data_IF_699763325796
#
_entry.id   IF_699763325796
#
_cell.length_a   1.000
_cell.length_b   1.000
_cell.length_c   1.000
_cell.angle_alpha   90.00
_cell.angle_beta   90.00
_cell.angle_gamma   90.00
#
_symmetry.space_group_name_H-M   'P 1'
#
loop_
_entity.id
_entity.type
_entity.pdbx_description
1 polymer ?
#
# COMPACT_ATOMS: atom_id res chain seq x y z
N UNK A 1 47.41 -74.44 4.43
CA UNK A 1 48.07 -73.23 3.30
C UNK A 1 46.38 -73.09 2.41
N UNK A 2 46.00 -71.73 2.67
CA UNK A 2 44.81 -71.14 1.76
C UNK A 2 43.89 -70.20 2.12
N UNK A 3 44.70 -68.84 1.90
CA UNK A 3 43.98 -67.51 2.40
C UNK A 3 42.85 -67.11 1.78
N UNK A 4 41.50 -67.40 2.19
CA UNK A 4 40.39 -66.92 1.61
C UNK A 4 40.28 -65.32 2.21
N UNK A 5 40.33 -64.64 1.32
CA UNK A 5 40.07 -63.11 1.32
C UNK A 5 38.53 -62.61 1.67
N UNK A 6 37.89 -62.01 2.68
CA UNK A 6 36.96 -62.02 2.72
C UNK A 6 36.80 -60.35 2.35
N UNK A 7 35.76 -59.84 1.45
CA UNK A 7 35.04 -58.72 0.79
C UNK A 7 34.22 -58.12 1.98
N UNK A 8 34.69 -57.22 2.17
CA UNK A 8 33.70 -56.32 3.45
C UNK A 8 33.21 -55.29 2.75
N UNK A 9 31.84 -55.38 2.45
CA UNK A 9 30.77 -54.38 2.01
C UNK A 9 30.81 -53.30 2.84
N UNK A 10 31.04 -52.41 2.27
CA UNK A 10 30.95 -51.20 3.42
C UNK A 10 29.50 -50.77 2.70
N UNK A 11 28.05 -50.81 3.26
CA UNK A 11 27.06 -50.07 3.33
C UNK A 11 27.05 -48.68 4.23
N UNK A 12 27.02 -47.72 2.56
CA UNK A 12 27.36 -46.41 3.10
C UNK A 12 25.46 -46.08 3.34
N UNK A 13 25.67 -45.29 4.09
CA UNK A 13 24.16 -44.53 5.07
C UNK A 13 23.43 -43.68 3.85
N UNK A 14 21.96 -43.77 3.32
CA UNK A 14 21.69 -43.14 2.95
C UNK A 14 20.60 -42.08 3.41
N UNK A 15 21.57 -41.27 3.23
CA UNK A 15 20.95 -39.63 4.21
C UNK A 15 19.91 -38.94 3.53
N UNK A 16 18.33 -39.27 4.21
CA UNK A 16 17.52 -38.95 3.60
C UNK A 16 17.36 -37.67 3.96
N UNK A 17 17.52 -36.52 3.16
CA UNK A 17 17.28 -35.50 3.50
C UNK A 17 15.83 -35.10 3.34
N UNK A 18 15.08 -34.73 4.10
CA UNK A 18 14.44 -33.83 4.33
C UNK A 18 14.12 -33.03 4.10
N UNK A 19 13.65 -33.28 2.93
CA UNK A 19 13.30 -31.18 2.65
C UNK A 19 12.06 -30.87 3.30
N UNK A 20 12.21 -30.28 4.52
CA UNK A 20 11.44 -29.19 5.12
C UNK A 20 10.94 -27.74 4.14
N UNK A 21 9.95 -27.79 3.32
CA UNK A 21 9.31 -26.90 2.89
C UNK A 21 8.70 -26.02 3.49
N UNK A 22 9.91 -25.12 3.97
CA UNK A 22 9.69 -24.04 5.10
C UNK A 22 8.94 -22.86 3.79
N UNK A 23 7.38 -22.41 4.01
CA UNK A 23 7.01 -21.61 3.22
C UNK A 23 7.73 -19.87 3.52
N UNK A 24 9.01 -20.18 2.41
CA UNK A 24 9.83 -18.23 2.25
C UNK A 24 9.36 -17.57 2.15
N UNK A 25 8.79 -17.14 2.91
CA UNK A 25 8.03 -15.47 3.15
C UNK A 25 8.32 -14.41 2.02
N UNK A 26 8.21 -14.14 1.47
CA UNK A 26 8.45 -12.98 0.48
C UNK A 26 9.05 -12.01 1.36
N UNK A 27 10.49 -11.91 1.78
CA UNK A 27 11.28 -11.03 2.91
C UNK A 27 12.09 -10.05 1.44
N UNK A 28 10.46 -8.91 1.11
CA UNK A 28 11.19 -8.38 0.52
C UNK A 28 11.86 -7.12 1.56
N UNK A 29 13.24 -7.07 1.59
CA UNK A 29 13.52 -6.29 2.57
C UNK A 29 14.00 -4.28 1.90
N UNK A 30 13.18 -4.28 2.05
CA UNK A 30 13.23 -2.56 1.91
C UNK A 30 13.88 -2.52 2.80
N UNK A 31 15.45 -1.83 2.23
CA UNK A 31 16.35 -1.28 3.16
C UNK A 31 15.50 0.11 4.25
N UNK A 32 15.28 0.23 5.60
CA UNK A 32 15.39 0.94 5.88
C UNK A 32 15.47 2.55 6.12
N UNK A 33 16.24 2.75 5.08
CA UNK A 33 17.35 4.03 5.25
C UNK A 33 16.70 4.44 3.44
N UNK A 34 16.37 3.80 3.08
CA UNK A 34 15.89 4.31 0.80
C UNK A 34 15.43 5.71 1.35
N UNK A 35 15.88 6.70 1.00
CA UNK A 35 15.73 7.89 0.70
C UNK A 35 15.38 7.58 -0.89
N UNK A 36 13.57 8.42 -1.83
CA UNK A 36 14.25 8.36 -2.74
C UNK A 36 15.44 9.47 -3.24
N UNK A 37 15.34 9.70 -4.81
CA UNK A 37 16.29 10.08 -6.01
C UNK A 37 15.61 11.56 -5.73
N UNK A 38 16.19 12.91 -5.05
CA UNK A 38 15.43 13.78 -5.58
C UNK A 38 15.41 14.24 -6.87
N UNK A 39 14.12 15.09 -6.82
CA UNK A 39 13.67 15.34 -8.18
C UNK A 39 13.92 17.01 -8.23
N UNK A 40 13.65 17.97 -9.25
CA UNK A 40 13.46 19.43 -9.03
C UNK A 40 11.87 19.41 -9.13
N UNK A 41 11.44 20.16 -8.17
CA UNK A 41 9.65 20.64 -7.67
C UNK A 41 9.47 20.92 -8.68
N UNK A 42 10.03 21.63 -9.54
CA UNK A 42 9.45 22.62 -10.79
C UNK A 42 9.21 21.72 -11.77
N UNK A 43 9.24 20.20 -11.71
CA UNK A 43 8.92 19.24 -12.59
C UNK A 43 7.08 18.62 -12.19
N UNK A 44 7.21 19.14 -10.83
CA UNK A 44 5.67 18.52 -10.81
C UNK A 44 4.84 19.79 -10.35
N UNK A 45 3.57 19.54 -10.75
CA UNK A 45 2.25 20.39 -10.64
C UNK A 45 1.74 19.92 -9.17
N UNK A 46 1.28 21.29 -8.76
CA UNK A 46 0.63 21.38 -7.17
C UNK A 46 -0.50 19.99 -7.20
N UNK A 47 -0.06 18.74 -6.61
CA UNK A 47 -1.25 17.98 -6.23
C UNK A 47 -2.34 18.31 -5.57
N UNK A 48 -3.76 17.87 -6.01
CA UNK A 48 -5.14 17.92 -5.65
C UNK A 48 -4.95 17.25 -4.34
N UNK A 49 -6.05 17.14 -3.70
CA UNK A 49 -6.80 16.07 -2.55
C UNK A 49 -6.87 14.71 -3.69
N UNK A 50 -6.93 13.53 -3.35
CA UNK A 50 -7.45 12.32 -4.14
C UNK A 50 -9.15 11.98 -4.36
N UNK A 51 -9.41 12.16 -5.63
CA UNK A 51 -10.52 11.27 -6.25
C UNK A 51 -10.81 9.61 -5.30
N UNK A 52 -11.32 9.28 -4.80
CA UNK A 52 -11.00 7.97 -4.50
C UNK A 52 -12.75 7.22 -5.07
N UNK A 53 -12.80 6.19 -5.32
CA UNK A 53 -13.62 5.36 -6.45
C UNK A 53 -14.37 4.54 -5.22
N UNK A 54 -15.25 3.90 -4.40
CA UNK A 54 -16.30 3.07 -3.74
C UNK A 54 -15.34 1.79 -4.51
N UNK A 55 -15.02 0.86 -3.91
CA UNK A 55 -14.80 -0.54 -3.89
C UNK A 55 -13.24 -0.42 -4.01
N UNK A 56 -12.16 0.18 -4.28
CA UNK A 56 -10.99 0.08 -4.94
C UNK A 56 -9.98 -0.49 -3.93
N UNK A 57 -9.49 -0.88 -3.82
CA UNK A 57 -8.35 -1.76 -3.08
C UNK A 57 -6.77 -1.21 -2.80
N UNK A 58 -6.30 -1.16 -2.38
CA UNK A 58 -5.32 -0.68 -1.88
C UNK A 58 -4.49 -1.87 -1.08
N UNK A 59 -2.96 -2.55 -1.43
CA UNK A 59 -2.66 -3.58 -0.55
C UNK A 59 -0.96 -2.81 -0.65
N UNK A 60 -0.45 -3.49 0.52
CA UNK A 60 0.47 -2.63 1.31
C UNK A 60 1.85 -4.11 1.35
N UNK A 61 2.95 -3.70 1.77
CA UNK A 61 3.62 -4.40 1.99
C UNK A 61 4.08 -4.76 3.53
N UNK A 62 2.85 -4.80 4.41
CA UNK A 62 3.14 -5.80 5.69
C UNK A 62 2.30 -6.36 5.90
N UNK A 63 1.26 -6.93 4.32
CA UNK A 63 0.28 -7.85 4.18
C UNK A 63 -1.49 -7.51 3.91
N UNK A 64 -1.59 -6.21 4.87
CA UNK A 64 -2.86 -5.36 4.82
C UNK A 64 -3.37 -4.65 3.80
N UNK A 65 -4.13 -5.12 3.28
CA UNK A 65 -5.31 -4.46 2.29
C UNK A 65 -6.35 -3.31 2.82
N UNK A 66 -6.48 -2.28 1.71
CA UNK A 66 -7.55 -1.69 2.81
C UNK A 66 -8.76 -1.09 1.28
N UNK A 67 -10.06 -1.57 1.81
CA UNK A 67 -10.91 -0.92 0.72
C UNK A 67 -11.67 -0.07 1.10
N UNK A 68 -12.35 0.26 -0.21
CA UNK A 68 -13.37 2.02 0.24
C UNK A 68 -14.57 1.36 -0.03
N UNK A 69 -15.02 1.59 1.15
CA UNK A 69 -16.38 1.36 1.42
C UNK A 69 -17.76 2.51 1.06
N UNK A 70 -17.16 3.53 1.23
CA UNK A 70 -18.00 4.57 1.47
C UNK A 70 -17.49 5.34 0.56
N UNK A 71 -17.47 6.83 -0.05
CA UNK A 71 -17.41 7.72 -0.69
C UNK A 71 -18.48 9.03 -0.61
N UNK A 72 -17.94 10.01 0.55
CA UNK A 72 -18.74 11.08 0.52
C UNK A 72 -18.31 12.54 0.41
N UNK A 73 -18.86 13.34 0.23
CA UNK A 73 -17.93 14.89 0.46
C UNK A 73 -16.60 15.00 0.71
N UNK A 74 -16.94 14.54 2.32
CA UNK A 74 -15.95 15.01 3.39
C UNK A 74 -15.22 13.57 3.90
N UNK A 75 -15.58 12.92 3.69
CA UNK A 75 -15.20 11.71 4.64
C UNK A 75 -15.51 10.33 3.61
N UNK A 76 -14.02 9.50 3.66
CA UNK A 76 -14.02 8.41 2.91
C UNK A 76 -13.70 7.14 4.20
N UNK A 77 -15.06 6.01 3.42
CA UNK A 77 -14.76 4.97 4.79
C UNK A 77 -13.64 4.06 4.23
N UNK A 78 -13.47 3.22 4.97
CA UNK A 78 -12.39 2.01 4.44
C UNK A 78 -13.09 0.69 5.65
N UNK A 79 -12.41 -0.02 4.86
CA UNK A 79 -12.43 -1.80 5.74
C UNK A 79 -10.99 -2.46 5.21
N UNK A 80 -10.49 -3.15 6.17
CA UNK A 80 -8.93 -3.83 6.30
C UNK A 80 -9.35 -5.20 6.03
N UNK A 81 -8.69 -6.02 5.72
CA UNK A 81 -8.60 -7.50 5.58
C UNK A 81 -8.78 -8.07 7.08
N UNK A 82 -9.07 -7.68 7.77
CA UNK A 82 -9.76 -7.73 9.34
C UNK A 82 -11.05 -7.44 9.49
N UNK A 83 -11.29 -6.74 8.77
CA UNK A 83 -12.63 -6.62 8.59
C UNK A 83 -12.99 -5.07 9.56
N UNK A 84 -11.72 -4.66 9.67
CA UNK A 84 -11.95 -3.44 10.40
C UNK A 84 -12.41 -1.92 9.30
N UNK A 85 -12.92 -1.67 10.65
CA UNK A 85 -13.66 -0.21 9.64
C UNK A 85 -12.54 1.26 10.44
N UNK A 86 -12.58 2.14 9.65
CA UNK A 86 -11.51 2.84 9.83
C UNK A 86 -12.52 4.65 8.39
N UNK A 87 -12.48 5.58 9.06
CA UNK A 87 -13.06 7.11 8.33
C UNK A 87 -12.28 7.88 8.20
N UNK A 88 -11.57 8.40 6.94
CA UNK A 88 -10.87 9.38 7.26
C UNK A 88 -11.58 10.60 6.63
N UNK A 89 -10.91 11.55 6.18
CA UNK A 89 -10.95 12.79 5.38
C UNK A 89 -10.46 12.21 3.88
N UNK A 90 -10.90 13.38 2.44
CA UNK A 90 -10.68 12.97 1.18
C UNK A 90 -8.39 13.05 1.70
N UNK A 91 -7.82 13.33 2.79
CA UNK A 91 -6.43 13.37 2.36
C UNK A 91 -6.08 12.24 3.15
N UNK A 92 -5.32 11.31 2.68
CA UNK A 92 -4.71 10.07 2.86
C UNK A 92 -3.54 10.73 4.03
N UNK A 93 -3.14 11.50 4.26
CA UNK A 93 -2.06 11.52 5.32
C UNK A 93 -2.73 12.98 6.69
N UNK A 94 -3.87 12.95 6.74
CA UNK A 94 -4.77 13.62 7.95
C UNK A 94 -4.55 12.25 8.66
N UNK A 95 -5.28 12.78 9.88
CA UNK A 95 -5.79 11.89 11.36
C UNK A 95 -6.64 11.06 10.68
N UNK A 96 -7.14 9.93 11.01
CA UNK A 96 -8.18 9.31 10.88
C UNK A 96 -9.56 9.80 11.80
N UNK A 97 -10.09 10.25 11.03
CA UNK A 97 -11.52 10.28 11.71
C UNK A 97 -12.01 9.15 13.29
N UNK A 98 -11.97 8.35 12.97
CA UNK A 98 -12.44 6.74 13.32
C UNK A 98 -11.24 5.60 12.71
N UNK A 99 -11.19 5.14 13.78
CA UNK A 99 -10.33 3.98 13.58
C UNK A 99 -10.89 2.36 14.78
N UNK A 100 -11.49 1.52 14.13
CA UNK A 100 -11.13 0.41 14.73
C UNK A 100 -9.69 -0.69 15.10
N UNK A 101 -9.86 -0.84 15.83
CA UNK A 101 -8.46 -1.90 16.28
C UNK A 101 -9.47 -3.25 16.92
N UNK A 102 -8.29 -4.64 17.05
CA UNK A 102 -8.82 -5.54 18.01
C UNK A 102 -9.32 -5.12 18.89
N UNK A 103 -8.84 -4.45 19.83
CA UNK A 103 -9.34 -4.06 21.19
C UNK A 103 -9.23 -2.74 21.52
N UNK A 104 -9.09 -1.77 20.73
CA UNK A 104 -9.91 -0.47 20.49
C UNK A 104 -10.11 0.09 19.29
N UNK A 105 -11.60 0.90 20.24
CA UNK A 105 -11.91 2.31 19.02
C UNK A 105 -11.31 3.30 19.33
N UNK A 106 -11.02 4.32 18.33
CA UNK A 106 -10.78 5.57 18.77
C UNK A 106 -11.79 6.63 17.68
N UNK A 107 -12.08 7.46 18.21
CA UNK A 107 -12.34 8.33 17.92
C UNK A 107 -11.65 9.86 17.91
N UNK A 108 -11.62 10.78 16.53
CA UNK A 108 -10.62 11.71 16.53
C UNK A 108 -11.65 13.04 16.10
N UNK A 109 -11.22 14.53 16.76
CA UNK A 109 -11.59 15.83 15.90
C UNK A 109 -10.34 16.47 16.06
N UNK A 110 -10.25 16.99 14.50
CA UNK A 110 -8.96 18.16 14.46
C UNK A 110 -9.51 19.37 14.95
N UNK A 111 -8.74 20.42 15.01
CA UNK A 111 -8.60 21.87 15.25
C UNK A 111 -7.57 22.64 15.04
N UNK A 112 -7.72 23.41 14.39
CA UNK A 112 -8.41 24.07 12.77
C UNK A 112 -8.27 22.70 12.42
N UNK A 113 -9.24 22.89 11.16
CA UNK A 113 -8.93 21.65 9.93
C UNK A 113 -7.98 21.77 9.44
N UNK A 114 -7.18 20.03 9.02
CA UNK A 114 -6.10 19.78 8.43
C UNK A 114 -5.96 20.33 7.13
N UNK A 115 -6.79 20.79 6.60
CA UNK A 115 -6.50 21.32 5.10
C UNK A 115 -5.76 21.88 4.49
N UNK A 116 -4.90 22.79 5.26
CA UNK A 116 -4.19 23.83 4.83
C UNK A 116 -2.75 23.17 3.56
N UNK A 117 -2.23 22.15 4.37
CA UNK A 117 -1.42 21.54 3.28
C UNK A 117 -1.30 21.79 1.30
N UNK A 118 -3.29 21.31 1.28
CA UNK A 118 -2.98 20.97 0.16
C UNK A 118 -3.50 22.20 -0.80
N UNK A 119 -3.56 22.73 -2.07
CA UNK A 119 -3.21 21.32 -2.95
C UNK A 119 -0.67 21.17 -2.51
N UNK A 120 -0.56 20.17 -2.77
CA UNK A 120 0.38 19.66 -2.04
C UNK A 120 1.84 20.43 -2.90
N UNK A 121 2.51 21.36 -2.67
CA UNK A 121 3.64 21.63 -3.02
C UNK A 121 4.64 22.02 -2.48
N UNK A 122 6.26 21.86 -2.64
CA UNK A 122 7.07 21.85 -1.60
C UNK A 122 7.16 23.39 -1.44
N UNK A 123 7.34 23.57 0.04
CA UNK A 123 7.57 24.40 0.86
C UNK A 123 5.90 25.03 1.64
N UNK A 124 5.08 24.03 1.00
CA UNK A 124 3.76 24.12 1.81
C UNK A 124 4.16 23.65 3.39
N UNK A 125 3.35 24.19 4.77
CA UNK A 125 3.78 23.79 5.84
C UNK A 125 2.06 23.78 6.45
N UNK A 126 2.31 22.63 7.33
CA UNK A 126 0.09 22.79 7.91
C UNK A 126 0.79 22.46 9.90
N UNK A 127 0.13 23.12 10.70
CA UNK A 127 0.59 22.90 11.82
C UNK A 127 -1.09 22.92 12.65
N UNK A 128 -1.55 21.55 13.32
CA UNK A 128 -3.03 21.17 13.67
C UNK A 128 -2.68 20.28 14.93
N UNK A 129 -3.77 20.54 15.45
CA UNK A 129 -4.10 19.56 16.67
C UNK A 129 -5.45 18.52 16.38
N UNK A 130 -5.30 17.28 16.81
CA UNK A 130 -6.09 16.61 17.42
C UNK A 130 -6.43 15.89 18.39
N UNK A 131 -7.73 16.05 19.18
CA UNK A 131 -8.13 15.50 20.28
C UNK A 131 -8.53 14.09 20.07
N UNK A 132 -7.92 12.94 20.62
CA UNK A 132 -8.14 11.56 20.22
C UNK A 132 -8.91 11.16 21.71
N UNK A 133 -10.12 10.35 21.63
CA UNK A 133 -10.49 9.71 22.66
C UNK A 133 -10.75 8.00 22.00
N UNK A 134 -10.26 7.01 23.14
CA UNK A 134 -10.76 5.51 22.64
C UNK A 134 -10.99 5.27 23.87
N UNK A 135 -11.76 4.22 23.31
CA UNK A 135 -12.41 2.75 23.77
C UNK A 135 -11.76 1.52 24.17
N UNK A 136 -11.35 1.12 24.93
CA UNK A 136 -11.17 -0.40 24.90
C UNK A 136 -12.26 -1.53 25.05
N UNK A 137 -12.18 -2.36 23.99
CA UNK A 137 -13.45 -3.10 23.87
C UNK A 137 -13.67 -4.76 24.82
N UNK A 138 -11.96 -4.68 25.13
CA UNK A 138 -11.61 -6.05 26.21
C UNK A 138 -12.30 -5.39 27.90
N UNK A 139 -11.98 -3.83 28.54
CA UNK A 139 -11.98 -3.70 29.64
C UNK A 139 -13.48 -2.30 29.12
N UNK A 140 -13.36 -2.27 28.69
CA UNK A 140 -14.50 -0.56 28.93
C UNK A 140 -14.16 0.10 29.05
N UNK A 141 -12.44 0.33 29.35
CA UNK A 141 -11.83 1.60 29.34
C UNK A 141 -11.78 2.33 28.78
N UNK A 142 -11.85 3.65 29.27
CA UNK A 142 -12.20 5.09 28.57
C UNK A 142 -10.78 5.98 28.63
N UNK A 143 -10.55 6.72 27.63
CA UNK A 143 -9.35 7.51 27.94
C UNK A 143 -9.01 8.95 26.62
N UNK A 144 -8.41 9.95 27.02
CA UNK A 144 -8.21 10.68 25.76
C UNK A 144 -6.76 11.50 26.10
N UNK A 145 -6.35 11.65 24.89
CA UNK A 145 -5.07 12.42 24.59
C UNK A 145 -5.16 13.51 23.66
N UNK A 146 -4.29 14.38 23.45
CA UNK A 146 -3.95 15.34 22.24
C UNK A 146 -2.89 14.93 21.29
N UNK A 147 -3.10 14.93 20.20
CA UNK A 147 -1.92 15.36 19.05
C UNK A 147 -1.66 16.28 19.05
N UNK A 148 -0.11 17.04 19.07
CA UNK A 148 -0.12 17.83 17.73
C UNK A 148 0.81 17.78 16.76
N UNK A 149 0.55 17.87 15.17
CA UNK A 149 1.14 17.81 14.18
C UNK A 149 1.56 18.78 13.60
N UNK A 150 3.16 19.05 13.10
CA UNK A 150 3.56 19.80 12.09
C UNK A 150 4.08 19.39 10.75
N UNK A 151 3.67 19.58 10.14
CA UNK A 151 3.53 18.97 8.86
C UNK A 151 4.64 19.93 7.70
N UNK A 152 5.37 19.34 6.63
CA UNK A 152 6.32 20.02 5.93
C UNK A 152 6.10 19.05 4.44
N UNK A 153 5.69 19.81 3.33
CA UNK A 153 6.17 19.32 2.11
C UNK A 153 7.88 19.64 1.83
N UNK A 154 8.17 19.01 2.02
CA UNK A 154 10.36 19.39 2.24
C UNK A 154 10.69 18.75 1.30
N UNK A 155 10.04 18.18 0.18
CA UNK A 155 11.12 17.89 -1.55
C UNK A 155 10.03 16.92 -1.97
N UNK A 156 10.76 16.79 -3.30
CA UNK A 156 10.16 16.02 -4.34
C UNK A 156 11.49 15.06 -4.43
N UNK A 157 10.46 13.69 -5.09
CA UNK A 157 11.84 12.69 -4.61
C UNK A 157 10.77 11.37 -5.49
N UNK A 158 11.68 10.91 -6.57
CA UNK A 158 11.53 9.55 -7.11
C UNK A 158 11.77 8.49 -6.41
N UNK A 159 10.57 7.58 -6.55
CA UNK A 159 10.61 6.39 -5.15
C UNK A 159 10.15 5.38 -5.75
N UNK A 160 10.97 4.42 -5.61
CA UNK A 160 10.57 2.53 -6.42
C UNK A 160 10.44 2.01 -4.95
N UNK A 161 9.15 1.47 -5.38
CA UNK A 161 8.35 0.77 -4.76
C UNK A 161 7.80 -0.69 -5.42
N UNK A 162 7.36 -1.94 -5.06
CA UNK A 162 6.84 -2.89 -5.67
C UNK A 162 5.81 -2.46 -6.22
N UNK A 163 4.88 -2.01 -6.13
CA UNK A 163 4.32 -1.59 -7.29
C UNK A 163 4.49 -0.22 -8.71
N UNK A 164 5.80 0.07 -8.64
CA UNK A 164 6.46 0.63 -9.69
C UNK A 164 7.33 1.46 -9.03
N UNK A 165 8.00 2.77 -9.98
CA UNK A 165 8.45 3.48 -9.43
C UNK A 165 7.92 5.19 -9.80
N UNK A 166 7.67 6.28 -8.93
CA UNK A 166 6.59 7.08 -9.03
C UNK A 166 7.95 8.27 -8.77
N UNK A 167 6.90 9.37 -8.92
CA UNK A 167 7.49 10.65 -8.50
C UNK A 167 6.24 11.31 -7.42
N UNK A 168 7.29 11.69 -6.28
CA UNK A 168 6.18 11.90 -5.23
C UNK A 168 6.52 13.17 -4.46
N UNK A 169 5.73 13.86 -3.68
CA UNK A 169 5.88 14.84 -2.87
C UNK A 169 6.11 14.26 -1.29
N UNK A 170 7.48 14.43 -0.69
CA UNK A 170 7.84 13.83 0.39
C UNK A 170 7.65 14.93 1.44
N UNK A 171 6.21 13.99 2.22
CA UNK A 171 5.59 15.16 3.39
C UNK A 171 5.87 14.45 4.67
N UNK A 172 6.77 15.43 5.27
CA UNK A 172 7.29 15.16 6.65
C UNK A 172 6.30 15.46 7.88
N UNK A 173 6.26 14.77 8.85
CA UNK A 173 5.45 15.51 9.87
C UNK A 173 6.13 14.91 10.88
N UNK A 174 6.41 16.00 12.27
CA UNK A 174 6.39 15.70 13.28
C UNK A 174 4.88 15.67 14.49
N UNK A 175 4.67 14.25 15.21
CA UNK A 175 3.43 13.90 15.75
C UNK A 175 4.26 14.15 17.63
N UNK A 176 3.55 15.04 18.07
CA UNK A 176 3.38 14.72 19.64
C UNK A 176 2.54 14.62 20.54
N UNK A 177 2.25 13.76 21.60
CA UNK A 177 1.44 13.17 21.93
C UNK A 177 1.65 13.60 23.29
N UNK A 178 0.20 14.56 23.76
CA UNK A 178 0.13 15.41 24.91
C UNK A 178 -0.64 14.76 26.26
N UNK A 179 -0.41 14.15 27.27
CA UNK A 179 -1.49 13.65 28.35
C UNK A 179 -2.50 15.52 28.16
N UNK A 180 -4.12 14.97 28.06
CA UNK A 180 -5.24 16.15 27.70
C UNK A 180 -5.06 16.36 29.21
N UNK A 181 -4.92 16.12 30.59
CA UNK A 181 -5.46 16.48 31.58
C UNK A 181 -3.67 16.81 32.67
N UNK A 182 -2.90 16.33 32.20
CA UNK A 182 -1.25 17.43 32.97
C UNK A 182 -0.62 18.44 31.45
N UNK A 183 -1.25 18.26 30.40
CA UNK A 183 -0.58 18.22 28.77
C UNK A 183 0.84 18.29 28.72
N UNK A 184 1.17 17.84 29.93
CA UNK A 184 2.61 16.48 29.32
C UNK A 184 2.79 15.86 28.18
N UNK A 185 4.38 16.81 27.80
CA UNK A 185 4.40 15.41 26.22
C UNK A 185 4.95 14.09 26.79
N UNK A 186 4.43 12.70 26.03
CA UNK A 186 4.67 11.72 26.76
C UNK A 186 5.56 10.78 25.50
N UNK A 187 4.71 11.05 24.50
CA UNK A 187 6.05 10.45 23.11
C UNK A 187 6.29 11.47 22.02
N UNK A 188 6.79 11.09 20.93
CA UNK A 188 7.31 11.96 19.45
C UNK A 188 7.54 10.72 18.61
N UNK A 189 7.35 11.11 17.50
CA UNK A 189 6.78 10.47 16.51
C UNK A 189 7.26 11.18 15.31
N UNK A 190 7.95 11.03 14.49
CA UNK A 190 8.64 11.61 12.76
C UNK A 190 7.19 10.09 12.18
N UNK A 191 6.90 10.78 10.91
CA UNK A 191 6.44 10.60 9.88
C UNK A 191 6.58 10.69 8.98
N UNK A 192 6.55 10.01 7.43
CA UNK A 192 7.45 10.84 6.58
C UNK A 192 6.44 10.33 5.29
N UNK A 193 5.81 10.64 4.55
CA UNK A 193 4.46 10.31 3.12
C UNK A 193 5.90 10.73 2.22
N UNK A 194 5.62 9.26 1.25
CA UNK A 194 6.04 10.00 -0.17
C UNK A 194 4.26 9.76 -1.19
N UNK A 195 3.82 11.15 -1.20
CA UNK A 195 2.66 11.13 -2.15
C UNK A 195 2.75 11.45 -3.51
N UNK A 196 2.50 10.05 -4.49
CA UNK A 196 2.13 9.96 -5.72
C UNK A 196 0.95 10.36 -6.53
N UNK A 197 1.12 11.38 -6.49
CA UNK A 197 0.07 12.29 -7.55
C UNK A 197 -0.93 11.57 -8.92
N UNK A 198 0.19 10.92 -9.50
CA UNK A 198 -0.47 10.06 -10.38
C UNK A 198 -1.58 8.93 -10.03
N UNK A 199 -1.40 8.58 -9.00
CA UNK A 199 -2.55 7.48 -8.42
C UNK A 199 -2.95 8.07 -7.27
N UNK A 200 -3.02 9.08 -6.87
CA UNK A 200 -3.76 10.04 -5.53
C UNK A 200 -3.66 9.26 -4.49
N UNK A 201 -2.27 8.95 -4.10
CA UNK A 201 -2.17 7.97 -2.78
C UNK A 201 -0.51 8.04 -2.33
N UNK A 202 -0.22 7.57 -0.96
CA UNK A 202 1.14 7.90 -1.05
C UNK A 202 1.78 6.29 -1.32
N UNK A 203 3.04 6.12 -2.03
CA UNK A 203 3.34 4.50 -1.98
C UNK A 203 4.19 4.30 -1.42
N UNK A 204 4.79 5.06 0.00
CA UNK A 204 5.51 5.08 1.25
C UNK A 204 5.16 5.55 1.92
N UNK A 205 5.06 4.97 3.19
CA UNK A 205 4.66 5.79 4.84
C UNK A 205 5.92 5.11 5.51
N UNK A 206 6.48 5.92 6.22
CA UNK A 206 7.56 5.83 7.49
C UNK A 206 6.95 6.24 8.66
N UNK A 207 7.40 5.54 9.65
CA UNK A 207 7.15 6.04 10.84
C UNK A 207 8.07 5.77 11.64
N UNK A 208 8.47 6.83 12.46
CA UNK A 208 9.98 6.32 13.87
C UNK A 208 9.59 7.01 14.91
N UNK A 209 9.49 6.66 15.77
CA UNK A 209 8.91 6.44 17.21
C UNK A 209 10.44 7.02 18.11
N UNK A 210 9.91 8.15 18.72
CA UNK A 210 11.48 8.11 19.28
C UNK A 210 11.96 7.28 20.17
N UNK A 211 13.51 6.97 19.86
CA UNK A 211 14.53 6.23 20.26
C UNK A 211 14.03 4.66 19.61
N UNK A 212 13.38 4.33 18.84
CA UNK A 212 12.83 3.06 17.85
C UNK A 212 13.13 2.77 16.94
N UNK A 213 13.00 1.92 16.31
CA UNK A 213 13.45 1.37 14.65
C UNK A 213 11.93 2.02 13.90
N UNK A 214 12.65 2.59 12.88
CA UNK A 214 11.46 3.04 11.82
C UNK A 214 10.52 1.66 11.18
N UNK A 215 9.35 2.01 11.13
CA UNK A 215 8.32 1.16 10.38
C UNK A 215 8.08 1.76 8.95
N UNK A 216 8.54 0.49 8.16
CA UNK A 216 8.16 1.16 6.77
C UNK A 216 6.68 0.39 6.25
N UNK A 217 5.82 1.16 4.99
CA UNK A 217 4.66 1.04 4.66
C UNK A 217 5.23 0.40 3.55
N UNK A 218 5.31 0.18 2.35
CA UNK A 218 4.87 0.33 0.65
C UNK A 218 3.67 -0.04 0.07
N UNK A 219 3.69 1.14 -1.17
CA UNK A 219 2.78 0.37 -1.88
C UNK A 219 3.02 -1.11 -2.42
N UNK A 220 1.71 -2.09 -2.63
CA UNK A 220 2.06 -3.00 -3.85
C UNK A 220 1.11 -3.16 -4.55
N UNK A 221 -0.12 -2.64 -4.80
CA UNK A 221 -1.31 -2.18 -6.22
C UNK A 221 -1.99 -1.66 -5.56
N UNK A 222 -2.70 -1.08 -6.47
CA UNK A 222 -4.16 -0.64 -6.46
C UNK A 222 -5.34 -0.93 -7.19
N UNK A 223 -6.00 -2.02 -6.62
CA UNK A 223 -7.24 -2.47 -7.54
C UNK A 223 -8.51 -1.83 -7.84
N UNK A 224 -8.54 -2.38 -9.16
CA UNK A 224 -10.19 -1.93 -9.36
C UNK A 224 -10.95 -2.74 -8.45
N UNK A 225 -12.27 -2.66 -7.99
CA UNK A 225 -13.43 -2.70 -7.73
C UNK A 225 -13.90 -3.38 -9.12
N UNK A 226 -14.20 -4.49 -9.66
CA UNK A 226 -14.84 -4.88 -10.73
C UNK A 226 -16.38 -5.84 -10.58
N UNK A 227 -16.95 -5.90 -9.40
CA UNK A 227 -17.72 -6.64 -8.59
C UNK A 227 -19.00 -6.50 -8.95
N UNK A 228 -18.98 -4.98 -9.04
CA UNK A 228 -21.05 -4.42 -9.32
C UNK A 228 -20.81 -4.63 -11.10
N UNK A 229 -20.11 -4.66 -12.08
CA UNK A 229 -20.08 -4.85 -13.42
C UNK A 229 -20.92 -6.61 -13.88
N UNK A 230 -21.83 -6.49 -14.45
CA UNK A 230 -21.90 -7.66 -15.27
C UNK A 230 -20.52 -8.30 -15.15
N UNK A 231 -21.33 -10.19 -15.31
CA UNK A 231 -20.49 -11.09 -15.23
C UNK A 231 -19.78 -10.82 -16.48
N UNK A 232 -20.09 -10.67 -17.51
CA UNK A 232 -19.33 -10.35 -19.11
C UNK A 232 -18.29 -9.44 -19.08
N UNK A 233 -18.89 -8.63 -18.47
CA UNK A 233 -17.73 -7.15 -18.86
C UNK A 233 -16.66 -7.45 -17.79
N UNK A 234 -16.88 -7.87 -16.22
CA UNK A 234 -15.96 -8.32 -15.21
C UNK A 234 -15.32 -9.09 -15.73
N UNK A 235 -15.59 -10.10 -16.48
CA UNK A 235 -14.44 -11.10 -17.25
C UNK A 235 -13.85 -10.92 -17.99
N UNK A 236 -14.10 -10.36 -18.96
CA UNK A 236 -13.28 -9.66 -20.63
C UNK A 236 -12.14 -8.38 -19.34
N UNK A 237 -12.20 -7.36 -18.77
CA UNK A 237 -11.73 -6.64 -17.98
C UNK A 237 -10.76 -7.63 -17.65
N UNK A 238 -10.84 -9.36 -16.58
CA UNK A 238 -10.09 -9.72 -16.23
C UNK A 238 -8.95 -10.31 -16.96
N UNK A 239 -9.83 -11.40 -18.36
CA UNK A 239 -9.01 -11.90 -19.33
C UNK A 239 -7.68 -10.50 -19.86
N UNK A 240 -8.48 -9.72 -19.94
CA UNK A 240 -7.50 -8.83 -20.68
C UNK A 240 -6.36 -8.30 -19.77
N UNK A 241 -6.29 -8.11 -18.31
CA UNK A 241 -4.96 -8.05 -17.62
C UNK A 241 -4.26 -9.45 -17.89
N UNK A 242 -5.15 -10.81 -17.34
CA UNK A 242 -4.35 -12.18 -17.13
C UNK A 242 -3.14 -12.21 -18.62
N UNK A 243 -3.98 -11.96 -19.90
CA UNK A 243 -3.67 -11.75 -21.15
C UNK A 243 -2.23 -11.06 -21.69
N UNK A 244 -2.18 -9.70 -21.01
CA UNK A 244 -0.86 -9.43 -21.07
C UNK A 244 -0.02 -9.45 -20.10
N UNK A 245 -0.50 -9.94 -18.93
CA UNK A 245 0.42 -10.74 -17.58
C UNK A 245 1.32 -11.93 -18.61
N UNK A 246 0.33 -12.47 -19.32
CA UNK A 246 1.02 -14.05 -19.46
C UNK A 246 1.79 -13.60 -20.72
N UNK A 247 0.93 -13.13 -21.81
CA UNK A 247 1.35 -13.30 -23.30
C UNK A 247 2.12 -11.80 -23.81
N UNK A 248 2.45 -10.86 -23.51
CA UNK A 248 2.59 -9.88 -23.77
C UNK A 248 3.76 -9.41 -23.63
N UNK A 249 5.14 -8.73 -24.02
CA UNK A 249 6.03 -8.16 -23.72
C UNK A 249 5.82 -6.80 -22.80
N UNK A 250 7.22 -6.73 -22.18
CA UNK A 250 7.16 -5.08 -21.28
C UNK A 250 6.63 -4.05 -22.52
N UNK A 251 5.78 -3.37 -21.63
CA UNK A 251 5.15 -2.23 -22.40
C UNK A 251 4.69 -2.83 -23.73
N UNK A 252 4.04 -3.51 -23.97
CA UNK A 252 2.96 -3.86 -24.63
C UNK A 252 1.58 -3.48 -23.90
N UNK A 253 0.56 -3.09 -24.23
CA UNK A 253 -0.86 -2.65 -23.96
C UNK A 253 -1.63 -3.58 -25.02
N UNK A 254 -2.44 -4.60 -24.36
CA UNK A 254 -3.92 -4.72 -24.73
C UNK A 254 -4.83 -3.92 -24.08
N UNK A 255 -6.14 -3.68 -25.06
CA UNK A 255 -7.49 -3.39 -24.43
C UNK A 255 -8.60 -3.97 -24.57
N UNK A 256 -9.72 -3.21 -24.07
CA UNK A 256 -11.16 -3.79 -24.15
C UNK A 256 -12.24 -3.09 -24.18
N UNK A 257 -13.42 -3.11 -24.66
CA UNK A 257 -14.18 -2.07 -24.51
C UNK A 257 -15.66 -2.95 -24.73
N UNK A 258 -16.65 -2.23 -24.00
CA UNK A 258 -18.16 -2.85 -23.64
C UNK A 258 -18.57 -2.50 -25.15
N UNK A 259 -19.64 -3.45 -25.73
CA UNK A 259 -20.18 -2.97 -26.68
C UNK A 259 -20.59 -1.32 -26.83
N UNK A 260 -20.99 -0.39 -26.06
CA UNK A 260 -21.50 0.91 -25.76
C UNK A 260 -20.53 1.65 -25.82
N UNK A 261 -19.48 0.92 -25.47
CA UNK A 261 -17.82 1.90 -25.44
C UNK A 261 -18.09 2.38 -23.63
N UNK A 262 -18.70 2.52 -22.93
CA UNK A 262 -19.12 3.22 -21.47
C UNK A 262 -17.94 2.75 -20.80
N UNK A 263 -17.61 1.20 -21.02
CA UNK A 263 -16.87 0.63 -20.22
C UNK A 263 -15.53 0.54 -20.85
N UNK A 264 -14.60 0.80 -20.58
CA UNK A 264 -13.17 0.24 -21.16
C UNK A 264 -11.99 0.38 -20.04
N UNK A 265 -10.82 -0.92 -20.52
CA UNK A 265 -9.83 -1.10 -19.71
C UNK A 265 -8.11 -1.15 -21.04
N UNK A 266 -7.83 -0.54 -20.49
CA UNK A 266 -6.11 -1.23 -20.91
C UNK A 266 -5.14 -1.49 -20.18
N UNK A 267 -4.45 -2.61 -20.16
CA UNK A 267 -3.69 -2.89 -19.29
C UNK A 267 -2.37 -3.12 -20.10
N UNK A 268 -1.00 -2.53 -19.43
CA UNK A 268 0.41 -2.93 -19.69
C UNK A 268 1.62 -3.76 -18.52
N UNK A 269 2.06 -4.55 -18.99
CA UNK A 269 3.40 -4.89 -17.87
C UNK A 269 4.25 -3.83 -18.77
N UNK A 270 4.99 -3.18 -17.44
CA UNK A 270 6.06 -2.27 -17.69
C UNK A 270 7.42 -3.02 -17.06
N UNK A 271 7.31 -4.04 -16.30
CA UNK A 271 8.57 -4.87 -15.62
C UNK A 271 8.58 -6.24 -15.59
N UNK A 272 9.14 -6.98 -16.28
CA UNK A 272 9.25 -8.08 -15.49
C UNK A 272 10.60 -8.70 -14.60
N UNK A 273 10.58 -9.20 -13.17
CA UNK A 273 11.36 -10.15 -12.45
C UNK A 273 11.29 -10.99 -11.69
N UNK A 274 12.35 -11.89 -11.54
CA UNK A 274 11.62 -12.84 -10.58
C UNK A 274 12.18 -12.36 -8.68
N UNK A 275 10.64 -12.64 -8.12
CA UNK A 275 10.74 -12.87 -6.77
C UNK A 275 12.09 -14.00 -6.17
N UNK A 276 11.77 -13.59 -4.77
CA UNK A 276 13.21 -14.42 -4.40
C UNK A 276 12.41 -15.61 -3.39
N UNK A 277 11.17 -15.70 -3.96
CA UNK A 277 11.13 -17.21 -3.85
C UNK A 277 10.84 -18.14 -5.25
N UNK A 278 11.58 -17.31 -6.08
CA UNK A 278 11.56 -18.24 -7.24
C UNK A 278 10.73 -17.48 -8.30
N UNK A 279 9.59 -17.67 -8.05
CA UNK A 279 8.28 -16.36 -8.66
C UNK A 279 8.85 -15.75 -10.32
N UNK A 280 8.06 -16.00 -11.09
CA UNK A 280 7.88 -14.68 -11.81
C UNK A 280 6.77 -13.73 -11.69
N UNK A 281 7.23 -12.54 -10.99
CA UNK A 281 6.32 -11.13 -11.15
C UNK A 281 6.32 -10.26 -12.44
N UNK A 282 5.56 -9.41 -12.79
CA UNK A 282 5.69 -7.64 -13.56
C UNK A 282 4.62 -7.12 -12.83
N UNK A 283 5.56 -5.88 -12.96
CA UNK A 283 4.45 -4.65 -12.68
C UNK A 283 3.77 -4.44 -13.74
N UNK A 284 2.91 -4.20 -13.93
CA UNK A 284 1.90 -3.54 -14.18
C UNK A 284 0.91 -1.95 -14.37
N UNK A 285 0.92 -1.34 -15.24
CA UNK A 285 -0.31 0.16 -15.57
C UNK A 285 -1.63 -0.33 -16.13
N UNK A 286 -2.76 -0.15 -15.73
CA UNK A 286 -4.17 -0.59 -15.80
C UNK A 286 -5.00 0.33 -15.86
N UNK A 287 -5.57 0.86 -17.16
CA UNK A 287 -6.51 2.21 -16.80
C UNK A 287 -7.87 1.34 -17.20
N UNK A 288 -8.69 2.10 -16.20
CA UNK A 288 -10.38 1.44 -16.18
C UNK A 288 -11.08 2.67 -16.08
N UNK A 289 -11.80 2.49 -17.02
CA UNK A 289 -13.26 3.34 -17.07
C UNK A 289 -14.39 2.53 -16.99
N UNK A 290 -15.56 3.07 -15.60
CA UNK A 290 -16.29 2.62 -15.33
C UNK A 290 -17.32 3.18 -15.66
N UNK A 291 -17.61 4.10 -16.58
CA UNK A 291 -18.74 5.42 -17.01
C UNK A 291 -18.56 6.28 -16.43
N UNK A 292 -17.08 6.74 -15.56
CA UNK A 292 -17.30 7.62 -14.62
C UNK A 292 -15.46 8.60 -14.73
N UNK A 293 -15.16 8.56 -15.94
CA UNK A 293 -13.81 8.80 -16.38
C UNK A 293 -12.80 7.51 -16.29
N UNK A 294 -11.60 7.75 -16.70
CA UNK A 294 -10.08 7.34 -17.16
C UNK A 294 -9.64 7.02 -15.40
N UNK A 295 -9.05 5.81 -14.87
CA UNK A 295 -8.30 5.70 -13.64
C UNK A 295 -7.53 5.00 -13.98
N UNK A 296 -6.19 5.17 -13.02
CA UNK A 296 -4.43 4.32 -13.39
C UNK A 296 -4.84 3.70 -12.12
N UNK A 297 -4.74 2.17 -12.05
CA UNK A 297 -4.54 1.62 -11.24
C UNK A 297 -2.74 0.78 -11.54
N UNK A 298 -2.46 0.19 -10.57
CA UNK A 298 -0.62 0.14 -10.78
C UNK A 298 -0.61 -1.18 -9.80
N UNK A 299 0.27 -2.19 -9.58
CA UNK A 299 1.17 -2.63 -8.69
C UNK A 299 1.86 -4.19 -9.63
N UNK A 300 2.15 -5.05 -8.84
CA UNK A 300 2.61 -5.78 -8.97
C UNK A 300 1.88 -7.22 -8.71
N UNK A 301 2.21 -8.37 -9.82
CA UNK A 301 1.00 -9.37 -10.04
C UNK A 301 2.68 -10.18 -9.93
N UNK A 302 2.36 -11.27 -9.32
CA UNK A 302 2.86 -12.83 -9.70
C UNK A 302 2.30 -13.89 -10.23
N UNK A 303 3.18 -14.84 -10.96
CA UNK A 303 2.90 -15.91 -11.84
C UNK A 303 2.23 -17.24 -10.26
N UNK A 304 0.89 -17.83 -10.66
CA UNK A 304 0.83 -18.59 -9.53
C UNK A 304 0.64 -19.74 -10.44
N UNK A 305 -0.15 -19.75 -11.49
CA UNK A 305 -0.10 -20.82 -12.04
C UNK A 305 -0.09 -20.12 -13.85
N UNK A 306 -0.38 -21.65 -14.70
CA UNK A 306 -0.64 -20.80 -16.33
C UNK A 306 -1.69 -19.96 -16.21
N UNK A 307 -1.39 -18.96 -16.70
CA UNK A 307 -2.89 -17.78 -16.96
C UNK A 307 -3.21 -17.36 -15.69
N UNK A 308 -2.23 -17.51 -14.20
CA UNK A 308 -2.81 -16.98 -13.48
C UNK A 308 -1.95 -15.97 -12.33
N UNK A 309 -2.28 -14.60 -12.40
CA UNK A 309 -1.18 -13.97 -12.02
C UNK A 309 -2.29 -12.99 -10.97
N UNK A 310 -1.69 -12.80 -9.69
CA UNK A 310 -2.44 -12.78 -8.46
C UNK A 310 -1.51 -11.36 -7.66
N UNK A 311 -2.24 -10.60 -7.15
CA UNK A 311 -1.46 -9.53 -6.35
C UNK A 311 -0.55 -10.45 -5.41
N UNK A 312 0.66 -10.22 -4.85
CA UNK A 312 0.95 -11.04 -3.77
C UNK A 312 0.71 -10.77 -2.45
N UNK A 313 0.12 -11.87 -1.60
CA UNK A 313 -0.18 -11.23 -0.02
C UNK A 313 0.85 -12.40 0.65
N UNK A 314 1.36 -11.69 1.60
CA UNK A 314 2.51 -12.21 2.51
C UNK A 314 1.23 -13.44 3.72
#
# INVERSE_FOLDING_TARGET
MDIKKGFLQTIAPLSMLLFLGACQEILINSPANFSGTPISPDTMTPAPLPDYRMGDKYYYSNGSYHKITKVSPNIVEWESNAKRRSVTTADPMAPELYRETRTREYAKTSDPSVGDIWPLAVGKTSSFATNVKYRSKDTSTEGEFRQLWDCAVDGAERVRVLAGEFDTYRVSCQRTFRSHTSGKTYYKQKVVYHYAPEIGNYVRYQSTPRGKSTYVRELIAIRPDIGFLDNKTARNIRHTFQDVLENKQNNQTASWKSKNGKIRTSTTATKTFQAANGKFCRNYKQIVNQGDGDRLYVGVACREDKLKWLTPRR
#
